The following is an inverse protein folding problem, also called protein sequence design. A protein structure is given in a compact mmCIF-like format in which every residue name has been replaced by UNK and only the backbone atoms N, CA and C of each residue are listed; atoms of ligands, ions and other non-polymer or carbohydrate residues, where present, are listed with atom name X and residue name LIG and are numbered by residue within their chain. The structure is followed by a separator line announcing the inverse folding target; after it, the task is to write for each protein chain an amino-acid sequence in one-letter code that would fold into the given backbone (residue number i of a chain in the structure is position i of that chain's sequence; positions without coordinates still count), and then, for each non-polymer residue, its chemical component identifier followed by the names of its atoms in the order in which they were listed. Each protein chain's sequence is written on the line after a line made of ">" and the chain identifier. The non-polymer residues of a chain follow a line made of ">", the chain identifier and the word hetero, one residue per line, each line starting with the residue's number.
data_IF_426651705198
#
_entry.id   IF_426651705198
#
_cell.length_a   1.000
_cell.length_b   1.000
_cell.length_c   1.000
_cell.angle_alpha   90.00
_cell.angle_beta   90.00
_cell.angle_gamma   90.00
#
_symmetry.space_group_name_H-M   'P 1'
#
loop_
_entity.id
_entity.type
_entity.pdbx_description
1 polymer ?
#
# COMPACT_ATOMS: atom_id res chain seq x y z
N UNK A 1 20.32 -8.31 -14.24
CA UNK A 1 19.29 -7.25 -14.25
C UNK A 1 18.61 -6.41 -12.98
N UNK A 2 19.17 -5.27 -13.10
CA UNK A 2 18.32 -4.14 -11.91
C UNK A 2 16.50 -4.75 -12.28
N UNK A 3 16.03 -4.73 -11.07
CA UNK A 3 14.33 -5.86 -10.99
C UNK A 3 13.52 -4.47 -9.95
N UNK A 4 12.46 -4.77 -10.07
CA UNK A 4 11.52 -3.39 -9.31
C UNK A 4 11.80 -4.27 -8.26
N UNK A 5 11.52 -3.89 -7.15
CA UNK A 5 11.54 -4.29 -5.88
C UNK A 5 10.19 -3.31 -5.59
N UNK A 6 9.37 -4.62 -5.19
CA UNK A 6 7.88 -4.16 -4.70
C UNK A 6 7.13 -4.61 -3.41
N UNK A 7 7.03 -3.43 -2.60
CA UNK A 7 6.68 -3.25 -1.45
C UNK A 7 5.23 -3.04 -1.28
N UNK A 8 4.47 -3.18 0.07
CA UNK A 8 2.94 -2.81 0.16
C UNK A 8 3.04 -2.53 1.31
N UNK A 9 2.30 -1.36 2.05
CA UNK A 9 2.46 -0.70 3.05
C UNK A 9 0.51 -0.61 3.39
N UNK A 10 0.56 -0.72 4.42
CA UNK A 10 -0.59 -0.73 5.09
C UNK A 10 -0.73 -0.76 7.01
N UNK A 11 -1.54 0.32 7.54
CA UNK A 11 -2.17 0.22 8.75
C UNK A 11 -3.10 -0.27 8.94
N UNK A 12 -3.60 -1.35 9.93
CA UNK A 12 -4.94 -1.73 9.46
C UNK A 12 -5.51 -1.52 11.61
N UNK A 13 -6.59 -1.97 11.66
CA UNK A 13 -7.03 -2.22 13.33
C UNK A 13 -6.98 -3.67 13.95
N UNK A 14 -7.28 -3.90 15.05
CA UNK A 14 -6.90 -5.25 15.23
C UNK A 14 -7.96 -6.35 14.37
N UNK A 15 -9.38 -6.30 14.17
CA UNK A 15 -10.00 -6.47 12.85
C UNK A 15 -9.62 -6.51 11.75
N UNK A 16 -8.30 -5.75 11.54
CA UNK A 16 -8.38 -5.91 9.38
C UNK A 16 -8.69 -4.58 9.46
N UNK A 17 -9.32 -3.92 9.48
CA UNK A 17 -9.64 -2.61 8.41
C UNK A 17 -8.72 -1.70 8.47
N UNK A 18 -8.57 -0.75 7.20
CA UNK A 18 -8.20 0.13 6.72
C UNK A 18 -8.20 1.46 6.90
N UNK A 19 -10.08 1.27 7.22
CA UNK A 19 -10.88 2.76 7.18
C UNK A 19 -12.15 2.07 7.26
N UNK A 20 -13.21 3.23 8.01
CA UNK A 20 -14.12 2.93 8.30
C UNK A 20 -14.83 2.11 7.48
N UNK A 21 -16.59 1.88 7.88
CA UNK A 21 -18.11 2.10 7.00
C UNK A 21 -18.05 3.14 6.31
N UNK A 22 -17.53 4.23 6.32
CA UNK A 22 -17.30 5.55 4.92
C UNK A 22 -16.57 5.53 4.17
N UNK A 23 -15.09 4.85 4.01
CA UNK A 23 -14.09 4.41 3.63
C UNK A 23 -12.98 5.68 3.88
N UNK A 24 -13.54 6.38 4.94
CA UNK A 24 -12.37 6.93 5.25
C UNK A 24 -11.56 6.60 6.62
N UNK A 25 -10.44 7.13 6.78
CA UNK A 25 -9.59 6.12 7.67
C UNK A 25 -9.87 7.54 8.45
N UNK A 26 -9.95 6.95 9.99
CA UNK A 26 -10.03 7.34 11.19
C UNK A 26 -9.51 7.91 11.92
N UNK A 27 -9.50 8.75 13.51
CA UNK A 27 -8.23 9.25 13.89
C UNK A 27 -7.93 8.13 14.68
N UNK A 28 -8.52 7.44 14.52
CA UNK A 28 -7.93 5.91 16.09
C UNK A 28 -6.88 5.36 15.32
N UNK A 29 -6.78 5.42 14.03
CA UNK A 29 -5.87 4.80 13.29
C UNK A 29 -4.64 6.16 12.70
N UNK A 30 -4.56 6.77 13.40
CA UNK A 30 -3.59 8.13 12.53
C UNK A 30 -2.71 8.25 13.99
N UNK A 31 -1.32 7.45 14.08
CA UNK A 31 -0.13 7.43 14.62
C UNK A 31 1.04 8.25 14.43
N UNK A 32 1.73 9.31 15.29
CA UNK A 32 2.92 9.87 15.00
C UNK A 32 4.29 8.91 14.64
N UNK A 33 4.03 7.57 15.38
CA UNK A 33 5.10 7.17 14.85
C UNK A 33 5.07 5.85 13.41
N UNK A 34 3.77 5.56 13.05
CA UNK A 34 3.18 5.16 11.98
C UNK A 34 3.62 5.98 10.51
N UNK A 35 3.02 7.03 10.87
CA UNK A 35 3.25 8.21 9.71
C UNK A 35 4.87 8.22 9.64
N UNK A 36 5.86 8.99 10.91
CA UNK A 36 7.12 8.75 10.48
C UNK A 36 7.94 7.38 9.75
N UNK A 37 7.48 6.37 10.45
CA UNK A 37 7.98 5.18 9.29
C UNK A 37 7.06 5.18 8.02
N UNK A 38 5.62 5.47 7.37
CA UNK A 38 5.23 5.60 6.32
C UNK A 38 6.33 6.43 4.98
N UNK A 39 6.31 7.89 6.17
CA UNK A 39 6.47 8.81 5.50
C UNK A 39 7.97 8.69 4.55
N UNK A 40 9.00 8.03 5.60
CA UNK A 40 10.43 7.49 5.33
C UNK A 40 10.34 6.71 4.19
N UNK A 41 9.16 5.55 4.11
CA UNK A 41 9.28 4.27 3.69
C UNK A 41 8.76 5.05 1.67
N UNK A 42 7.88 5.97 1.70
CA UNK A 42 7.63 6.40 0.74
C UNK A 42 9.15 7.41 0.06
N UNK A 43 9.52 8.56 1.03
CA UNK A 43 10.52 8.99 0.52
C UNK A 43 11.56 7.99 0.02
N UNK A 44 12.09 6.81 0.26
CA UNK A 44 12.95 6.22 -0.60
C UNK A 44 12.62 5.32 -1.53
N UNK A 45 11.48 5.39 -1.95
CA UNK A 45 10.87 5.32 -2.83
C UNK A 45 10.82 5.72 -4.14
N UNK A 46 11.16 5.15 -5.21
CA UNK A 46 10.90 5.26 -6.70
C UNK A 46 10.09 5.86 -7.19
N UNK A 47 8.92 4.81 -6.92
CA UNK A 47 7.45 5.12 -7.35
C UNK A 47 6.56 4.60 -6.45
N UNK A 48 5.21 5.45 -6.69
CA UNK A 48 4.39 5.21 -5.84
C UNK A 48 2.98 4.74 -6.65
N UNK A 49 2.18 3.77 -5.92
CA UNK A 49 1.60 2.83 -7.03
C UNK A 49 -0.26 3.06 -6.22
N UNK A 50 -0.83 3.62 -6.60
CA UNK A 50 -2.21 3.72 -5.51
C UNK A 50 -3.28 3.66 -6.22
N UNK A 51 -4.31 3.58 -5.95
CA UNK A 51 -5.99 3.87 -6.19
C UNK A 51 -6.48 5.26 -5.87
N UNK A 52 -7.52 5.77 -7.03
CA UNK A 52 -7.78 6.92 -6.79
C UNK A 52 -7.75 8.12 -5.77
N UNK A 53 -8.21 6.97 -4.72
CA UNK A 53 -8.89 7.35 -3.44
C UNK A 53 -7.82 7.78 -2.25
N UNK A 54 -6.54 6.91 -2.61
CA UNK A 54 -5.58 6.62 -1.76
C UNK A 54 -4.24 7.39 -2.08
N UNK A 55 -4.66 8.60 -1.98
CA UNK A 55 -3.78 9.77 -2.50
C UNK A 55 -2.80 10.05 -0.68
N UNK A 56 -1.63 10.02 -0.12
CA UNK A 56 -1.01 10.33 1.01
C UNK A 56 -0.98 11.42 1.45
N UNK A 57 -1.29 11.81 0.65
CA UNK A 57 -1.69 13.95 1.13
C UNK A 57 -0.28 14.64 1.95
N UNK A 58 1.14 13.68 2.05
CA UNK A 58 1.83 14.58 3.19
C UNK A 58 3.00 15.55 1.72
N UNK A 59 3.41 16.75 2.66
CA UNK A 59 4.17 17.45 1.72
C UNK A 59 4.68 17.13 0.57
N UNK A 60 5.89 16.22 1.07
CA UNK A 60 6.60 16.18 -0.27
C UNK A 60 5.68 14.79 -1.30
N UNK A 61 4.55 15.35 -0.72
CA UNK A 61 3.89 14.03 -2.48
C UNK A 61 4.07 14.47 -3.62
N UNK A 62 3.96 16.07 -3.95
CA UNK A 62 3.91 16.62 -5.37
C UNK A 62 5.26 16.39 -5.67
N UNK A 63 6.16 15.41 -5.24
CA UNK A 63 7.98 15.25 -5.52
C UNK A 63 7.60 13.95 -6.13
N UNK A 64 6.64 13.47 -5.45
CA UNK A 64 6.95 11.68 -6.19
C UNK A 64 6.54 11.35 -7.27
N UNK A 65 7.20 10.55 -7.59
CA UNK A 65 6.87 9.75 -9.21
C UNK A 65 5.36 8.62 -8.87
N UNK A 66 4.57 8.63 -9.36
CA UNK A 66 3.54 7.79 -9.16
C UNK A 66 2.75 7.25 -10.39
N UNK A 67 1.89 6.23 -10.15
CA UNK A 67 0.82 5.26 -11.11
C UNK A 67 -0.15 5.99 -9.96
N UNK A 68 -1.59 6.42 -10.85
CA UNK A 68 -2.94 6.05 -10.02
C UNK A 68 -3.36 5.05 -11.10
N UNK A 69 -3.85 4.42 -10.47
CA UNK A 69 -4.85 3.05 -11.03
C UNK A 69 -6.20 4.08 -11.69
N UNK A 70 -7.16 3.68 -12.75
CA UNK A 70 -8.22 4.34 -12.66
C UNK A 70 -8.82 3.81 -14.16
N UNK A 71 -9.75 4.16 -14.08
CA UNK A 71 -10.80 3.12 -15.77
C UNK A 71 -11.30 4.52 -16.56
N UNK A 72 -10.26 5.37 -15.76
CA UNK A 72 -10.99 6.93 -16.95
C UNK A 72 -10.25 6.95 -18.20
N UNK A 73 -8.66 5.89 -18.39
CA UNK A 73 -7.96 6.15 -19.71
C UNK A 73 -8.10 4.57 -20.33
N UNK A 74 -7.86 4.50 -21.23
CA UNK A 74 -7.83 2.91 -22.25
C UNK A 74 -6.72 2.19 -21.50
N UNK A 75 -5.48 2.95 -21.35
CA UNK A 75 -4.66 2.26 -20.80
C UNK A 75 -3.62 3.18 -20.03
N UNK A 76 -3.09 3.72 -20.86
CA UNK A 76 -1.85 5.02 -19.81
C UNK A 76 -2.23 6.66 -20.54
N UNK A 77 -1.73 7.58 -19.64
CA UNK A 77 -2.14 8.07 -19.83
C UNK A 77 -1.13 9.43 -18.86
N UNK A 78 -0.85 10.63 -19.04
CA UNK A 78 0.16 11.56 -18.09
C UNK A 78 -1.38 11.84 -17.71
N UNK A 79 -1.32 12.35 -16.13
CA UNK A 79 -2.29 13.02 -15.20
C UNK A 79 -2.26 14.95 -15.48
N UNK A 80 -3.31 15.36 -16.41
CA UNK A 80 -2.74 16.23 -16.28
C UNK A 80 -3.34 17.26 -15.23
N UNK A 81 -3.01 16.97 -14.28
CA UNK A 81 -3.43 18.22 -12.84
C UNK A 81 -1.94 17.69 -11.77
N UNK A 82 -1.09 16.85 -12.10
CA UNK A 82 0.37 16.49 -11.54
C UNK A 82 0.97 15.79 -12.86
N UNK A 83 2.21 16.53 -12.75
CA UNK A 83 3.41 16.12 -13.92
C UNK A 83 3.75 14.71 -13.83
N UNK A 84 3.96 14.41 -12.15
CA UNK A 84 4.85 12.96 -11.57
C UNK A 84 3.68 11.96 -11.49
N UNK A 85 3.22 11.98 -12.25
CA UNK A 85 1.86 11.05 -12.26
C UNK A 85 1.30 10.59 -13.16
N UNK A 86 1.34 9.28 -13.72
CA UNK A 86 0.88 8.55 -14.99
C UNK A 86 -0.95 7.78 -14.28
N UNK A 87 -1.55 7.74 -15.19
CA UNK A 87 -2.69 7.28 -15.19
C UNK A 87 -2.86 6.30 -15.67
N UNK A 88 -3.31 4.89 -15.06
CA UNK A 88 -2.88 4.00 -15.73
C UNK A 88 -4.32 2.41 -15.79
N UNK A 89 -4.95 2.30 -16.20
CA UNK A 89 -6.29 1.12 -16.50
C UNK A 89 -5.19 -0.37 -16.83
N UNK A 90 -5.13 -0.99 -15.63
CA UNK A 90 -4.75 -2.53 -15.81
C UNK A 90 -5.20 -3.03 -16.59
N UNK A 91 -6.40 -3.03 -17.37
CA UNK A 91 -7.16 -3.62 -18.24
C UNK A 91 -6.54 -3.20 -20.12
N UNK A 92 -6.06 -2.35 -19.69
CA UNK A 92 -5.17 -1.68 -21.32
C UNK A 92 -3.36 -1.59 -21.02
N UNK A 93 -3.02 -1.72 -20.26
CA UNK A 93 -1.67 -2.31 -20.39
C UNK A 93 -1.17 -3.04 -18.72
N UNK A 94 0.15 -3.65 -18.82
CA UNK A 94 0.54 -4.39 -17.85
C UNK A 94 1.26 -3.08 -17.30
N UNK A 95 1.96 -3.86 -15.74
CA UNK A 95 2.57 -2.91 -14.73
C UNK A 95 3.89 -2.52 -15.22
N UNK A 96 4.20 -3.41 -15.78
CA UNK A 96 5.52 -3.26 -16.76
C UNK A 96 5.50 -2.01 -17.79
N UNK A 97 4.42 -2.36 -18.21
CA UNK A 97 4.03 -0.55 -19.54
C UNK A 97 3.78 0.37 -19.18
N UNK A 98 3.60 0.21 -18.02
CA UNK A 98 3.16 1.57 -16.58
C UNK A 98 4.49 2.19 -16.62
N UNK A 99 5.39 1.15 -15.70
CA UNK A 99 6.82 1.87 -14.89
C UNK A 99 7.14 2.26 -16.10
N UNK A 100 7.33 1.80 -17.52
CA UNK A 100 8.45 2.10 -18.38
C UNK A 100 8.04 3.69 -19.25
N UNK A 101 6.49 3.64 -19.50
CA UNK A 101 5.71 4.91 -19.50
C UNK A 101 5.85 5.91 -18.35
N UNK A 102 6.14 5.36 -16.88
CA UNK A 102 5.84 6.57 -16.23
C UNK A 102 7.55 6.96 -15.95
N UNK A 103 8.44 5.83 -16.78
CA UNK A 103 9.60 6.55 -16.97
C UNK A 103 11.25 5.40 -16.32
N UNK A 104 10.73 4.27 -15.55
CA UNK A 104 11.71 3.37 -14.45
C UNK A 104 11.34 1.97 -15.07
N UNK A 105 12.64 1.68 -15.16
CA UNK A 105 12.83 0.20 -15.39
C UNK A 105 13.27 -0.28 -14.03
N UNK A 106 13.87 0.36 -13.31
CA UNK A 106 14.34 -0.25 -11.96
C UNK A 106 14.23 0.29 -10.47
N UNK A 107 14.25 -0.25 -9.43
CA UNK A 107 14.01 0.59 -8.30
C UNK A 107 12.77 0.04 -7.19
N UNK A 108 12.65 1.00 -6.38
CA UNK A 108 11.48 0.10 -5.36
C UNK A 108 9.91 0.96 -5.79
N UNK A 109 8.90 -0.11 -5.59
CA UNK A 109 7.81 0.58 -6.15
C UNK A 109 7.36 0.43 -4.71
N UNK A 110 6.22 1.72 -4.12
CA UNK A 110 5.60 1.25 -2.73
C UNK A 110 3.98 1.33 -3.41
N UNK A 111 3.28 0.26 -2.86
CA UNK A 111 2.18 0.05 -3.32
C UNK A 111 1.26 0.25 -2.02
N UNK A 112 0.47 1.47 -1.86
CA UNK A 112 0.01 1.67 -0.61
C UNK A 112 -1.96 1.69 -1.18
N UNK A 113 -2.18 1.21 -1.64
CA UNK A 113 -3.86 0.79 -1.40
C UNK A 113 -4.80 1.19 -2.47
N UNK A 114 -5.59 1.64 -2.62
CA UNK A 114 -6.66 0.35 -1.64
C UNK A 114 -6.26 -0.90 -1.62
N UNK A 115 -7.59 -1.89 -1.20
CA UNK A 115 -7.52 -2.63 -1.22
C UNK A 115 -7.56 -3.99 -2.76
N UNK A 116 -8.22 -3.22 -3.31
CA UNK A 116 -7.87 -3.83 -4.58
C UNK A 116 -6.99 -3.58 -5.17
N UNK A 117 -6.08 -2.28 -4.66
CA UNK A 117 -4.96 -2.36 -5.83
C UNK A 117 -3.48 -3.42 -4.74
N UNK A 118 -3.75 -3.19 -3.45
CA UNK A 118 -3.26 -4.75 -2.86
C UNK A 118 -3.48 -6.22 -2.88
N UNK A 119 -4.28 -6.14 -3.64
CA UNK A 119 -4.65 -7.68 -3.65
C UNK A 119 -4.17 -8.16 -5.43
N UNK A 120 -4.08 -6.87 -5.81
CA UNK A 120 -3.43 -6.82 -7.44
C UNK A 120 -2.14 -7.32 -7.63
N UNK A 121 -1.32 -6.99 -6.66
CA UNK A 121 -0.01 -7.04 -6.17
C UNK A 121 0.39 -8.18 -5.38
N UNK A 122 -0.54 -9.34 -5.12
CA UNK A 122 -0.43 -10.05 -3.22
C UNK A 122 0.42 -11.19 -3.98
N UNK A 123 0.36 -11.39 -5.27
CA UNK A 123 1.78 -12.53 -5.47
C UNK A 123 3.44 -11.71 -6.19
N UNK A 124 3.38 -10.73 -6.05
CA UNK A 124 4.42 -9.84 -6.19
C UNK A 124 4.81 -9.54 -5.17
N UNK A 125 4.46 -9.01 -3.67
CA UNK A 125 5.25 -8.19 -3.11
C UNK A 125 6.99 -9.14 -2.94
N UNK A 126 8.19 -8.10 -2.71
CA UNK A 126 8.91 -8.95 -1.85
C UNK A 126 9.47 -8.31 -0.26
N UNK A 127 8.53 -7.73 -0.29
CA UNK A 127 7.40 -7.40 1.68
C UNK A 127 6.55 -6.47 0.96
N UNK A 128 5.82 -6.72 2.32
CA UNK A 128 4.44 -6.66 2.65
C UNK A 128 4.70 -6.15 4.58
N UNK A 129 4.30 -4.63 4.15
CA UNK A 129 4.76 -3.95 5.87
C UNK A 129 3.30 -3.83 6.62
N UNK A 130 3.06 -4.77 7.07
CA UNK A 130 1.58 -4.62 7.36
C UNK A 130 1.65 -4.19 9.31
N UNK A 131 1.35 -2.76 9.30
CA UNK A 131 1.10 -2.09 10.37
C UNK A 131 -0.09 -2.32 10.88
N UNK A 132 0.05 -2.83 12.76
CA UNK A 132 -1.49 -2.96 13.34
C UNK A 132 -1.60 -2.11 14.70
N UNK A 133 -2.47 -1.30 14.75
CA UNK A 133 -3.11 -0.77 16.19
C UNK A 133 -4.10 -1.88 17.03
N UNK A 134 -3.11 -2.72 17.86
CA UNK A 134 -3.51 -3.80 18.23
C UNK A 134 -4.90 -3.57 19.61
N UNK A 135 -5.08 -2.49 19.77
CA UNK A 135 -5.86 -1.78 20.45
C UNK A 135 -7.41 -0.85 19.97
N UNK A 136 -7.17 -0.76 18.30
CA UNK A 136 -8.40 -0.41 17.96
C UNK A 136 -9.12 -1.55 16.66
N UNK A 137 -10.45 -1.42 17.02
CA UNK A 137 -11.44 -2.25 16.23
C UNK A 137 -11.84 -0.92 15.53
N UNK A 138 -12.54 -1.60 14.07
CA UNK A 138 -13.87 -0.84 13.13
C UNK A 138 -14.71 -1.84 12.31
N UNK A 139 -15.20 -2.34 13.28
CA UNK A 139 -16.65 -2.60 13.04
C UNK A 139 -17.49 -3.02 12.17
N UNK A 140 -17.44 -3.26 10.78
CA UNK A 140 -17.87 -3.02 9.60
C UNK A 140 -17.16 -1.64 8.88
N UNK A 141 -15.76 -1.81 9.10
CA UNK A 141 -15.04 -0.83 8.44
C UNK A 141 -14.51 -1.65 6.90
N UNK A 142 -13.89 -1.02 6.32
CA UNK A 142 -13.38 -1.51 5.26
C UNK A 142 -12.15 -2.32 5.63
N UNK A 143 -11.93 -3.44 4.63
CA UNK A 143 -11.22 -4.81 4.83
C UNK A 143 -9.79 -4.34 4.33
N UNK A 144 -8.93 -4.55 4.40
CA UNK A 144 -7.73 -4.05 4.03
C UNK A 144 -7.28 -5.09 2.66
N UNK A 145 -7.61 -6.30 2.75
CA UNK A 145 -7.76 -7.29 1.35
C UNK A 145 -8.96 -8.17 1.34
N UNK A 146 -8.70 -8.31 -0.16
CA UNK A 146 -10.45 -9.31 0.15
C UNK A 146 -10.07 -10.40 0.72
N UNK A 147 -11.54 -11.02 2.01
CA UNK A 147 -11.16 -12.08 2.91
C UNK A 147 -10.76 -11.91 4.41
N UNK A 148 -10.95 -10.14 4.03
CA UNK A 148 -10.15 -10.18 5.32
C UNK A 148 -11.76 -9.66 6.61
N UNK A 149 -12.43 -9.99 7.53
CA UNK A 149 -13.20 -10.48 8.27
C UNK A 149 -13.58 -12.09 8.44
N UNK A 150 -13.22 -12.44 7.41
CA UNK A 150 -13.48 -14.07 7.50
C UNK A 150 -12.30 -14.64 8.18
N UNK A 151 -11.01 -13.99 7.59
CA UNK A 151 -9.67 -14.38 7.88
C UNK A 151 -8.82 -13.31 8.67
N UNK A 152 -8.02 -13.53 9.15
CA UNK A 152 -7.03 -12.17 9.38
C UNK A 152 -6.10 -11.67 8.28
N UNK A 153 -5.44 -10.46 8.05
CA UNK A 153 -4.82 -9.76 7.31
C UNK A 153 -3.57 -10.72 7.46
N UNK A 154 -3.00 -11.31 8.75
CA UNK A 154 -1.78 -12.12 7.94
C UNK A 154 -2.18 -13.82 7.72
N UNK A 155 -3.08 -14.48 7.93
CA UNK A 155 -3.79 -15.55 7.18
C UNK A 155 -3.68 -15.02 5.75
N UNK A 156 -4.30 -13.97 5.31
CA UNK A 156 -4.59 -13.91 3.57
C UNK A 156 -2.53 -13.62 3.89
N UNK A 157 -1.77 -12.85 3.91
CA UNK A 157 -0.66 -13.07 3.45
C UNK A 157 0.02 -14.34 3.45
N UNK A 158 -0.25 -15.25 4.67
CA UNK A 158 0.16 -16.63 4.46
C UNK A 158 0.14 -17.41 3.37
N UNK A 159 -1.64 -17.19 3.08
CA UNK A 159 -2.04 -17.77 2.00
C UNK A 159 -1.10 -17.62 0.54
N UNK A 160 -0.85 -16.57 0.64
CA UNK A 160 0.02 -16.00 0.07
C UNK A 160 1.23 -16.89 -0.42
N UNK A 161 1.72 -17.18 0.57
CA UNK A 161 3.34 -17.79 0.59
C UNK A 161 3.70 -17.07 1.67
N UNK A 162 3.64 -16.22 1.75
CA UNK A 162 4.50 -15.11 3.20
C UNK A 162 4.65 -15.55 4.33
N UNK A 163 6.36 -14.75 5.13
CA UNK A 163 5.94 -15.14 6.49
C UNK A 163 6.32 -14.12 7.08
N UNK A 164 5.64 -13.94 7.99
CA UNK A 164 6.25 -12.56 9.24
C UNK A 164 8.15 -12.43 9.25
N UNK A 165 8.28 -11.56 9.90
CA UNK A 165 9.92 -11.22 9.72
C UNK A 165 9.73 -10.64 11.45
N UNK A 166 10.32 -10.18 11.87
CA UNK A 166 10.58 -9.46 13.41
C UNK A 166 9.50 -8.23 13.41
N UNK A 167 8.46 -8.50 14.19
CA UNK A 167 7.82 -6.39 14.19
C UNK A 167 8.87 -5.71 15.20
N UNK A 168 8.42 -4.52 14.47
CA UNK A 168 9.47 -3.11 14.86
C UNK A 168 8.53 -2.38 15.60
N UNK A 169 8.01 -2.03 17.07
CA UNK A 169 7.42 -1.24 17.22
C UNK A 169 7.06 0.52 17.17
N UNK A 170 5.96 1.13 16.05
CA UNK A 170 5.66 2.35 15.91
C UNK A 170 5.60 2.82 17.09
N UNK A 171 4.35 2.46 17.88
CA UNK A 171 4.03 3.48 19.42
C UNK A 171 3.79 2.35 20.64
N UNK A 172 4.65 2.57 21.21
CA UNK A 172 4.54 1.30 22.61
C UNK A 172 3.09 2.02 23.42
N UNK A 173 2.85 3.05 23.08
CA UNK A 173 2.00 3.31 24.34
C UNK A 173 0.68 2.96 24.11
N UNK A 174 0.56 3.31 22.55
CA UNK A 174 -0.80 2.78 21.81
C UNK A 174 -0.71 1.35 21.48
N UNK A 175 0.30 0.46 21.69
CA UNK A 175 0.35 -1.17 21.14
C UNK A 175 -0.05 -1.21 19.36
N UNK A 176 1.16 -0.30 19.19
CA UNK A 176 1.13 0.27 17.52
C UNK A 176 2.85 -0.47 17.12
N UNK A 177 2.46 -1.71 15.87
CA UNK A 177 3.95 -2.59 15.50
C UNK A 177 3.50 -2.59 14.10
N UNK A 178 4.77 -2.86 13.25
CA UNK A 178 4.33 -3.10 11.83
C UNK A 178 5.99 -4.01 11.81
N UNK A 179 5.48 -5.46 11.21
CA UNK A 179 5.50 -6.53 10.74
C UNK A 179 5.94 -6.76 9.39
N UNK A 180 7.13 -6.93 8.85
CA UNK A 180 7.51 -6.96 7.15
C UNK A 180 7.21 -8.44 7.25
N UNK A 181 6.37 -8.90 6.03
CA UNK A 181 6.04 -10.13 5.13
C UNK A 181 7.00 -10.62 4.31
N UNK A 182 7.23 -11.33 3.80
CA UNK A 182 8.27 -11.86 2.89
C UNK A 182 7.73 -13.12 2.16
N UNK A 183 7.89 -13.74 0.60
CA UNK A 183 7.93 -14.79 0.16
C UNK A 183 8.71 -15.67 1.15
N UNK A 184 8.49 -16.94 1.27
CA UNK A 184 8.54 -18.25 1.42
C UNK A 184 10.08 -18.36 -0.09
N UNK A 185 11.09 -18.19 0.03
CA UNK A 185 12.01 -18.64 -1.06
C UNK A 185 12.00 -19.83 -1.98
#
# INVERSE_FOLDING_TARGET
>A
MPALRIEGFVIVSADGMLADARHVMPDALKFEGDKTFFTAALDRSDLIVHGRNSFEGQPNSPRRLRLILTRAVSALAPDPKNRKATLWNPHGASFEQACHFAGMSSGTVAIIGGPGVFAMFMDRYDTFWLSQAARVRLPGGEPCFPGVGERSPQEVLAAHGMRPGEPLTLDAANDVSVTPWRPTG
#
